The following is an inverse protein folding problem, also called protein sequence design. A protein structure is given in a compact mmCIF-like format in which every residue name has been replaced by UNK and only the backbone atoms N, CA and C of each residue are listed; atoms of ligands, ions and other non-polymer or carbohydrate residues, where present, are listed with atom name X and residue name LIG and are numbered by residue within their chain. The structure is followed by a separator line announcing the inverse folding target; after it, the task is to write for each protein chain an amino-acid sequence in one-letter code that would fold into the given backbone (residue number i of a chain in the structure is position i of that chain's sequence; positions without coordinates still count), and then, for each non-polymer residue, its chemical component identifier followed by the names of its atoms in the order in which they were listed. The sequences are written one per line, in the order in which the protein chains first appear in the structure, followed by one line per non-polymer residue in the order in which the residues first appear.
data_IF_838795037397
#
_entry.id   IF_838795037397
#
_cell.length_a   1.000
_cell.length_b   1.000
_cell.length_c   1.000
_cell.angle_alpha   90.00
_cell.angle_beta   90.00
_cell.angle_gamma   90.00
#
_symmetry.space_group_name_H-M   'P 1'
#
loop_
_entity.id
_entity.type
_entity.pdbx_description
1 polymer ?
#
# COMPACT_ATOMS: atom_id res chain seq x y z
N UNK A 1 48.79 -13.43 -49.76
CA UNK A 1 48.28 -13.67 -48.19
C UNK A 1 47.03 -13.28 -47.82
N UNK A 2 46.26 -13.84 -48.28
CA UNK A 2 44.79 -13.18 -47.59
C UNK A 2 44.50 -13.04 -46.58
N UNK A 3 44.15 -11.89 -45.39
CA UNK A 3 43.41 -12.42 -43.71
C UNK A 3 41.92 -12.80 -44.34
N UNK A 4 41.48 -13.61 -44.01
CA UNK A 4 40.12 -14.28 -44.00
C UNK A 4 39.24 -13.29 -43.14
N UNK A 5 38.17 -13.10 -43.25
CA UNK A 5 37.18 -12.52 -42.83
C UNK A 5 36.27 -13.10 -42.10
N UNK A 6 36.42 -12.83 -40.66
CA UNK A 6 35.82 -13.69 -39.86
C UNK A 6 34.19 -13.59 -40.07
N UNK A 7 33.58 -14.17 -40.08
CA UNK A 7 31.83 -14.17 -40.09
C UNK A 7 31.10 -14.55 -39.04
N UNK A 8 31.26 -13.80 -37.81
CA UNK A 8 30.84 -14.28 -36.37
C UNK A 8 30.51 -12.60 -36.18
N UNK A 9 29.90 -12.16 -36.95
CA UNK A 9 28.62 -11.05 -36.22
C UNK A 9 27.38 -11.54 -35.49
N UNK A 10 27.76 -12.63 -34.66
CA UNK A 10 26.47 -12.82 -33.90
C UNK A 10 25.52 -11.98 -33.79
N UNK A 11 24.45 -11.98 -34.92
CA UNK A 11 23.18 -11.54 -33.90
C UNK A 11 22.75 -11.20 -32.55
N UNK A 12 23.52 -10.22 -31.98
CA UNK A 12 22.80 -10.11 -30.47
C UNK A 12 21.27 -10.25 -30.31
N UNK A 13 20.78 -11.12 -29.46
CA UNK A 13 19.23 -11.77 -29.33
C UNK A 13 19.12 -10.84 -29.04
N UNK A 14 17.61 -10.41 -30.25
CA UNK A 14 16.87 -9.34 -30.10
C UNK A 14 15.95 -9.50 -28.79
N UNK A 15 16.48 -8.95 -27.89
CA UNK A 15 15.36 -8.99 -26.94
C UNK A 15 13.79 -8.50 -27.11
N UNK A 16 13.11 -9.33 -27.05
CA UNK A 16 11.51 -9.39 -28.13
C UNK A 16 11.44 -7.95 -27.17
N UNK A 17 10.67 -7.02 -27.79
CA UNK A 17 10.27 -5.68 -27.61
C UNK A 17 9.46 -6.00 -25.97
N UNK A 18 9.74 -5.37 -24.84
CA UNK A 18 8.59 -5.50 -23.71
C UNK A 18 7.08 -5.54 -25.00
N UNK A 19 6.03 -6.23 -24.21
CA UNK A 19 4.54 -5.78 -24.40
C UNK A 19 4.55 -4.90 -24.40
N UNK A 20 4.58 -4.44 -25.17
CA UNK A 20 3.92 -2.95 -25.34
C UNK A 20 1.71 -2.84 -24.60
N UNK A 21 1.39 -3.96 -24.28
CA UNK A 21 0.34 -4.51 -23.99
C UNK A 21 0.23 -5.36 -22.91
N UNK A 22 -0.59 -5.28 -21.61
CA UNK A 22 -1.01 -6.13 -20.97
C UNK A 22 -1.68 -7.40 -21.27
N UNK A 23 -1.26 -8.68 -20.58
CA UNK A 23 -1.57 -9.55 -21.01
C UNK A 23 -3.48 -10.08 -21.16
N UNK A 24 -3.54 -10.36 -22.44
CA UNK A 24 -5.35 -10.62 -22.93
C UNK A 24 -5.90 -11.23 -21.68
N UNK A 25 -5.44 -12.21 -21.41
CA UNK A 25 -5.71 -13.33 -20.30
C UNK A 25 -5.63 -12.87 -18.85
N UNK A 26 -4.80 -11.92 -18.48
CA UNK A 26 -5.04 -11.11 -17.32
C UNK A 26 -6.27 -10.18 -17.04
N UNK A 27 -6.43 -9.37 -17.98
CA UNK A 27 -7.46 -8.59 -18.33
C UNK A 27 -8.84 -9.31 -18.22
N UNK A 28 -8.85 -10.49 -18.95
CA UNK A 28 -10.50 -11.34 -18.68
C UNK A 28 -10.85 -11.75 -17.63
N UNK A 29 -9.47 -12.27 -16.80
CA UNK A 29 -9.16 -12.80 -15.45
C UNK A 29 -9.70 -11.52 -14.49
N UNK A 30 -9.45 -10.43 -14.72
CA UNK A 30 -9.44 -8.96 -13.74
C UNK A 30 -10.84 -8.87 -14.26
N UNK A 31 -11.23 -8.91 -15.24
CA UNK A 31 -12.66 -8.56 -15.60
C UNK A 31 -14.01 -9.34 -15.23
N UNK A 32 -13.19 -10.52 -15.04
CA UNK A 32 -14.29 -11.56 -14.63
C UNK A 32 -14.72 -11.74 -13.31
N UNK A 33 -13.45 -11.53 -12.24
CA UNK A 33 -13.53 -11.38 -10.93
C UNK A 33 -14.25 -10.23 -10.46
N UNK A 34 -13.95 -8.90 -11.11
CA UNK A 34 -14.44 -7.18 -10.80
C UNK A 34 -16.21 -7.46 -11.42
N UNK A 35 -16.43 -8.31 -12.13
CA UNK A 35 -17.77 -8.64 -12.97
C UNK A 35 -18.62 -9.14 -11.48
N UNK A 36 -17.93 -10.22 -10.27
CA UNK A 36 -18.79 -10.74 -9.61
C UNK A 36 -18.73 -10.04 -8.32
N UNK A 37 -17.95 -8.78 -8.47
CA UNK A 37 -18.38 -8.14 -6.69
C UNK A 37 -18.93 -7.18 -6.57
N UNK A 38 -19.91 -7.27 -5.69
CA UNK A 38 -21.06 -6.80 -4.86
C UNK A 38 -21.18 -5.08 -4.33
N UNK A 39 -21.57 -4.51 -4.88
CA UNK A 39 -20.98 -3.26 -4.41
C UNK A 39 -20.46 -2.36 -5.48
N UNK A 40 -19.88 -2.98 -6.28
CA UNK A 40 -18.87 -2.44 -7.41
C UNK A 40 -19.72 -1.01 -7.91
N UNK A 41 -19.11 -0.11 -8.35
CA UNK A 41 -19.91 0.91 -8.86
C UNK A 41 -19.84 1.11 -10.29
N UNK A 42 -20.99 0.95 -10.55
CA UNK A 42 -21.08 1.35 -12.66
C UNK A 42 -21.74 2.54 -13.12
N UNK A 43 -20.93 3.13 -13.89
CA UNK A 43 -21.91 4.62 -14.13
C UNK A 43 -23.20 4.80 -14.40
N UNK A 44 -24.02 5.68 -14.43
CA UNK A 44 -25.87 5.54 -14.40
C UNK A 44 -26.49 4.96 -15.17
N UNK A 45 -26.40 4.99 -16.45
CA UNK A 45 -26.76 3.88 -17.47
C UNK A 45 -26.93 2.50 -17.01
N UNK A 46 -26.17 1.91 -16.35
CA UNK A 46 -26.58 0.33 -15.45
C UNK A 46 -27.25 0.48 -14.13
N UNK A 47 -27.61 2.10 -13.32
CA UNK A 47 -28.32 2.17 -12.23
C UNK A 47 -29.70 1.73 -12.36
N UNK A 48 -30.18 1.92 -13.67
CA UNK A 48 -31.42 1.62 -14.11
C UNK A 48 -32.26 -0.05 -13.96
N UNK A 49 -31.41 -1.09 -13.89
CA UNK A 49 -31.15 -2.50 -13.75
C UNK A 49 -29.88 -2.87 -13.30
N UNK A 50 -29.81 -3.51 -12.41
CA UNK A 50 -28.42 -4.33 -11.84
C UNK A 50 -28.31 -5.33 -13.07
N UNK A 51 -27.22 -4.82 -13.68
CA UNK A 51 -26.69 -5.78 -15.19
C UNK A 51 -25.84 -7.17 -14.66
N UNK A 52 -26.40 -8.11 -15.44
CA UNK A 52 -26.29 -9.36 -15.33
C UNK A 52 -24.83 -9.49 -15.05
N UNK A 53 -23.98 -10.07 -14.40
CA UNK A 53 -22.24 -10.20 -14.54
C UNK A 53 -21.90 -10.24 -15.74
N UNK A 54 -22.68 -11.06 -16.83
CA UNK A 54 -21.83 -10.89 -18.11
C UNK A 54 -21.81 -9.99 -19.31
N UNK A 55 -22.61 -8.81 -18.58
CA UNK A 55 -22.24 -7.48 -19.19
C UNK A 55 -21.44 -6.52 -18.36
N UNK A 56 -21.81 -6.88 -16.87
CA UNK A 56 -20.51 -5.96 -16.19
C UNK A 56 -18.70 -6.47 -16.98
N UNK A 57 -18.84 -7.89 -16.93
CA UNK A 57 -17.07 -8.49 -17.60
C UNK A 57 -17.10 -7.65 -18.46
N UNK A 58 -18.07 -7.56 -19.87
CA UNK A 58 -17.64 -7.04 -20.64
C UNK A 58 -17.46 -5.59 -20.69
N UNK A 59 -18.32 -4.64 -19.99
CA UNK A 59 -17.98 -3.01 -20.22
C UNK A 59 -16.65 -3.01 -19.10
N UNK A 60 -16.16 -3.81 -17.94
CA UNK A 60 -15.07 -3.67 -18.01
C UNK A 60 -13.58 -4.01 -18.22
N UNK A 61 -14.27 -5.29 -19.56
CA UNK A 61 -13.21 -5.36 -20.07
C UNK A 61 -12.75 -4.39 -21.56
N UNK A 62 -14.17 -4.00 -22.16
CA UNK A 62 -13.74 -2.59 -22.82
C UNK A 62 -13.29 -1.51 -22.47
N UNK A 63 -13.29 -1.13 -20.98
CA UNK A 63 -12.61 -0.23 -20.61
C UNK A 63 -11.55 -0.06 -20.35
N UNK A 64 -10.73 -1.78 -19.79
CA UNK A 64 -9.52 -1.81 -19.65
C UNK A 64 -8.51 -1.86 -20.90
N UNK A 65 -9.54 -2.18 -21.66
CA UNK A 65 -8.56 -1.79 -23.38
C UNK A 65 -8.54 -1.13 -23.87
N UNK A 66 -9.34 0.25 -23.89
CA UNK A 66 -9.20 1.34 -24.13
C UNK A 66 -8.52 1.98 -23.42
N UNK A 67 -8.75 2.56 -22.21
CA UNK A 67 -7.91 3.43 -21.27
C UNK A 67 -7.55 2.86 -19.89
N UNK A 68 -6.45 2.11 -19.73
CA UNK A 68 -6.16 1.60 -18.52
C UNK A 68 -5.77 2.45 -17.38
N UNK A 69 -5.70 4.11 -17.57
CA UNK A 69 -5.50 4.59 -16.67
C UNK A 69 -6.96 4.82 -15.89
N UNK A 70 -7.64 5.45 -16.78
CA UNK A 70 -9.38 5.14 -16.41
C UNK A 70 -9.88 4.09 -15.62
N UNK A 71 -9.32 3.17 -15.86
CA UNK A 71 -9.76 1.89 -15.63
C UNK A 71 -9.30 1.83 -13.97
N UNK A 72 -7.78 2.10 -13.82
CA UNK A 72 -7.21 2.29 -12.35
C UNK A 72 -7.79 3.25 -11.12
N UNK A 73 -8.17 4.26 -12.31
CA UNK A 73 -8.67 5.76 -11.65
C UNK A 73 -10.15 5.09 -10.79
N UNK A 74 -10.93 4.13 -11.52
CA UNK A 74 -12.59 4.17 -11.03
C UNK A 74 -12.02 2.85 -10.51
N UNK A 75 -11.76 1.57 -10.98
CA UNK A 75 -12.11 0.17 -10.21
C UNK A 75 -10.38 0.32 -9.24
N UNK A 76 -9.00 0.82 -9.22
CA UNK A 76 -8.39 0.30 -8.95
C UNK A 76 -7.75 -0.09 -7.58
N UNK A 77 -8.71 0.34 -6.99
CA UNK A 77 -9.37 0.34 -5.07
C UNK A 77 -9.94 -1.32 -5.06
N UNK A 78 -10.45 -2.01 -5.89
CA UNK A 78 -11.29 -2.87 -5.71
C UNK A 78 -10.28 -4.09 -6.17
N UNK A 79 -8.98 -4.10 -6.88
CA UNK A 79 -8.24 -4.98 -7.13
C UNK A 79 -6.75 -5.49 -6.17
N UNK A 80 -6.69 -6.67 -6.54
CA UNK A 80 -5.46 -7.33 -5.49
C UNK A 80 -4.14 -6.99 -5.98
N UNK A 81 -3.18 -7.20 -5.02
CA UNK A 81 -1.98 -7.14 -5.27
C UNK A 81 -1.38 -8.02 -6.30
N UNK A 82 -1.91 -8.92 -6.85
CA UNK A 82 -0.91 -9.77 -7.38
C UNK A 82 -2.12 -9.52 -8.97
N UNK A 83 -3.12 -8.81 -8.79
CA UNK A 83 -3.85 -7.87 -9.95
C UNK A 83 -3.79 -6.99 -10.53
N UNK A 84 -2.38 -5.93 -9.81
CA UNK A 84 -1.93 -4.99 -10.51
C UNK A 84 -0.50 -5.36 -11.39
N UNK A 85 -0.19 -6.45 -10.96
CA UNK A 85 1.33 -6.86 -11.32
C UNK A 85 0.91 -7.05 -12.65
N UNK A 86 0.26 -7.29 -13.82
CA UNK A 86 0.20 -7.02 -15.24
C UNK A 86 0.17 -5.75 -15.52
N UNK A 87 -0.02 -4.69 -15.23
CA UNK A 87 -0.02 -3.28 -15.25
C UNK A 87 0.78 -2.79 -15.19
N UNK A 88 2.45 -3.50 -14.79
CA UNK A 88 3.80 -3.14 -14.86
C UNK A 88 4.20 -2.97 -16.58
N UNK A 89 3.51 -3.74 -17.49
CA UNK A 89 3.55 -3.44 -18.87
C UNK A 89 3.37 -2.28 -19.50
N UNK A 90 2.51 -1.55 -18.53
CA UNK A 90 1.94 -0.17 -19.18
C UNK A 90 2.71 1.08 -18.15
N UNK A 91 3.97 0.75 -17.60
CA UNK A 91 4.38 1.99 -16.66
C UNK A 91 5.33 2.95 -17.70
N UNK A 92 5.42 2.43 -19.07
CA UNK A 92 5.69 3.34 -19.73
C UNK A 92 5.11 5.15 -20.09
N UNK A 93 3.43 4.31 -19.81
CA UNK A 93 2.37 5.59 -19.64
C UNK A 93 2.45 6.29 -18.24
N UNK A 94 2.94 7.31 -18.15
CA UNK A 94 2.94 8.27 -17.22
C UNK A 94 1.51 8.45 -15.86
N UNK A 95 0.61 8.64 -15.96
CA UNK A 95 -0.76 8.28 -15.52
C UNK A 95 -0.94 6.54 -15.26
N UNK A 96 -0.66 6.09 -16.06
CA UNK A 96 -0.84 4.21 -15.04
C UNK A 96 0.51 4.16 -14.18
N UNK A 97 1.95 4.96 -14.64
CA UNK A 97 2.82 4.24 -13.47
C UNK A 97 2.46 5.22 -12.27
N UNK A 98 1.46 6.74 -12.00
CA UNK A 98 1.05 6.93 -11.19
C UNK A 98 0.22 6.45 -10.36
N UNK A 99 -0.98 6.00 -10.84
CA UNK A 99 -1.86 5.52 -10.03
C UNK A 99 -1.46 4.16 -9.79
N UNK A 100 -0.54 3.37 -10.20
CA UNK A 100 -0.11 1.72 -9.70
C UNK A 100 0.59 2.71 -8.60
N UNK A 101 1.67 3.66 -8.49
CA UNK A 101 2.28 3.70 -7.23
C UNK A 101 1.38 4.46 -6.03
N UNK A 102 0.23 5.46 -6.78
CA UNK A 102 -0.76 5.46 -5.65
C UNK A 102 -1.57 4.47 -5.22
N UNK A 103 -1.73 3.35 -5.73
CA UNK A 103 -2.82 2.33 -5.12
C UNK A 103 -2.16 1.75 -4.27
N UNK A 104 -0.62 1.31 -4.74
CA UNK A 104 0.47 0.35 -3.46
C UNK A 104 0.57 1.31 -2.71
N UNK A 105 0.94 2.50 -2.87
CA UNK A 105 1.56 3.62 -1.56
C UNK A 105 0.32 3.80 -0.31
N UNK A 106 -1.34 3.79 -1.30
CA UNK A 106 -2.03 4.32 0.08
C UNK A 106 -2.26 3.23 0.55
N UNK A 107 -1.97 1.74 0.48
CA UNK A 107 -2.02 0.19 1.21
C UNK A 107 -0.75 0.87 2.49
N UNK A 108 0.10 1.01 1.90
CA UNK A 108 1.53 1.18 3.03
C UNK A 108 1.04 2.36 3.73
N UNK A 109 1.15 3.64 2.99
CA UNK A 109 0.89 4.85 3.89
C UNK A 109 0.12 5.39 4.82
N UNK A 110 -1.36 4.21 4.84
CA UNK A 110 -2.08 4.44 5.77
C UNK A 110 -2.21 3.12 6.39
N UNK A 111 -1.27 2.07 6.09
CA UNK A 111 -0.53 0.92 6.85
C UNK A 111 -0.34 1.10 8.43
N UNK A 112 -1.18 0.44 9.62
CA UNK A 112 -0.42 0.87 11.29
C UNK A 112 0.23 0.97 11.54
N UNK A 113 1.65 0.30 10.48
CA UNK A 113 2.88 0.36 11.12
C UNK A 113 3.39 1.50 10.60
N UNK A 114 3.40 1.58 8.89
CA UNK A 114 3.78 2.71 8.46
C UNK A 114 3.38 4.22 8.92
N UNK A 115 2.19 3.97 9.80
CA UNK A 115 1.47 5.30 9.85
C UNK A 115 2.30 5.78 11.77
N UNK A 116 2.73 4.78 12.28
CA UNK A 116 3.39 4.48 13.41
C UNK A 116 4.59 5.04 13.23
N UNK A 117 5.81 4.55 12.01
CA UNK A 117 7.21 4.92 11.64
C UNK A 117 7.11 6.64 11.00
N UNK A 118 6.19 6.93 10.62
CA UNK A 118 6.22 8.41 9.94
C UNK A 118 5.81 9.08 10.66
N UNK A 119 3.95 9.24 11.33
CA UNK A 119 3.74 10.31 12.25
C UNK A 119 3.14 9.47 13.36
N UNK A 120 4.35 9.16 14.33
CA UNK A 120 3.57 8.28 15.81
C UNK A 120 2.52 9.22 16.04
N UNK A 121 2.02 10.44 16.41
CA UNK A 121 1.24 11.00 17.31
C UNK A 121 0.06 10.61 16.36
N UNK A 122 -0.05 11.06 15.44
CA UNK A 122 -1.15 11.08 14.77
C UNK A 122 -2.19 9.83 14.66
N UNK A 123 -0.93 8.66 14.16
CA UNK A 123 -1.03 7.27 14.56
C UNK A 123 -1.36 6.44 16.14
N UNK A 124 -0.85 7.24 17.31
CA UNK A 124 -1.72 7.54 18.67
C UNK A 124 -2.72 7.86 18.42
N UNK A 125 -3.11 8.89 17.90
CA UNK A 125 -4.43 9.61 18.22
C UNK A 125 -5.61 9.02 17.81
N UNK A 126 -5.07 8.52 16.69
CA UNK A 126 -6.25 7.70 15.71
C UNK A 126 -6.47 6.14 16.24
N UNK A 127 -5.35 5.28 16.21
CA UNK A 127 -5.40 3.49 16.20
C UNK A 127 -4.55 3.69 17.20
N UNK A 128 -3.16 4.22 17.50
CA UNK A 128 -2.74 3.61 18.81
C UNK A 128 -3.47 3.52 20.33
N UNK A 129 -4.01 4.89 20.91
CA UNK A 129 -4.76 5.11 21.90
C UNK A 129 -5.79 3.93 22.15
N UNK A 130 -6.23 2.94 20.63
CA UNK A 130 -7.29 1.97 21.20
C UNK A 130 -6.53 0.14 21.35
N UNK A 131 -5.21 0.10 21.48
CA UNK A 131 -4.64 -0.69 21.02
C UNK A 131 -4.65 -1.33 22.81
N UNK A 132 -5.02 -2.81 22.77
CA UNK A 132 -5.14 -3.70 24.18
C UNK A 132 -3.72 -3.27 24.70
N UNK A 133 -4.28 -2.95 26.05
CA UNK A 133 -3.14 -2.97 27.26
C UNK A 133 -1.97 -4.07 27.62
N UNK A 134 -2.78 -5.37 27.13
CA UNK A 134 -1.73 -6.21 27.14
C UNK A 134 -0.71 -6.04 25.45
N UNK A 135 -0.55 -5.43 24.45
CA UNK A 135 -0.05 -5.00 23.58
C UNK A 135 1.50 -4.14 24.38
N UNK A 136 0.97 -3.49 25.79
CA UNK A 136 2.05 -2.69 26.13
C UNK A 136 2.58 -3.26 27.12
N UNK A 137 2.24 -4.74 27.30
CA UNK A 137 2.71 -5.12 28.82
C UNK A 137 4.65 -4.84 28.73
N UNK A 138 4.92 -5.03 29.88
CA UNK A 138 6.39 -4.73 30.39
C UNK A 138 6.94 -6.23 30.12
N UNK A 139 5.49 -7.10 29.99
CA UNK A 139 6.37 -8.80 29.81
C UNK A 139 5.75 -9.35 28.92
N UNK A 140 5.44 -9.87 27.87
CA UNK A 140 4.41 -10.86 27.33
C UNK A 140 4.86 -12.07 27.59
N UNK A 141 4.05 -12.90 27.96
CA UNK A 141 3.77 -14.43 28.21
C UNK A 141 5.18 -15.10 27.33
N UNK A 142 5.86 -15.49 27.39
CA UNK A 142 6.71 -16.60 25.91
C UNK A 142 7.94 -15.57 25.72
N UNK A 143 8.11 -14.38 25.82
CA UNK A 143 9.05 -13.71 25.09
C UNK A 143 10.13 -13.75 26.13
N UNK A 144 11.61 -13.69 25.62
CA UNK A 144 12.70 -13.47 26.02
C UNK A 144 13.05 -12.12 26.63
N UNK A 145 13.46 -11.96 27.43
CA UNK A 145 14.40 -10.82 28.40
C UNK A 145 14.43 -9.88 27.39
N UNK A 146 15.70 -10.22 26.46
CA UNK A 146 16.32 -9.83 25.24
C UNK A 146 15.89 -8.99 23.94
N UNK A 147 14.25 -9.52 23.65
CA UNK A 147 13.15 -9.36 23.20
C UNK A 147 12.61 -8.41 23.41
N UNK A 148 12.13 -8.46 24.87
CA UNK A 148 11.89 -7.35 25.55
C UNK A 148 12.51 -5.92 25.62
N UNK A 149 13.48 -5.98 25.79
CA UNK A 149 14.30 -4.90 25.74
C UNK A 149 14.77 -3.66 24.68
N UNK A 150 14.90 -5.31 23.77
CA UNK A 150 14.73 -4.23 21.99
C UNK A 150 13.07 -3.69 22.10
N UNK A 151 12.42 -4.28 22.34
CA UNK A 151 10.87 -3.59 21.84
C UNK A 151 10.77 -2.19 22.43
N UNK A 152 11.05 -2.44 23.68
CA UNK A 152 10.87 -1.25 24.75
C UNK A 152 11.77 0.12 24.70
N UNK A 153 13.22 -0.43 24.19
CA UNK A 153 13.74 0.88 23.46
C UNK A 153 13.35 1.24 22.12
N UNK A 154 12.84 0.84 21.32
CA UNK A 154 12.23 1.13 19.89
C UNK A 154 10.67 1.75 20.15
N UNK A 155 9.96 1.24 21.24
CA UNK A 155 9.00 1.66 21.76
C UNK A 155 9.42 3.11 22.72
N UNK A 156 10.25 3.33 23.23
CA UNK A 156 10.85 4.66 24.05
C UNK A 156 11.06 5.55 22.90
N UNK A 157 11.57 5.73 21.57
CA UNK A 157 11.84 6.13 20.64
C UNK A 157 10.77 7.28 20.10
N UNK A 158 9.59 6.05 19.94
CA UNK A 158 8.30 6.49 19.52
C UNK A 158 7.44 7.23 20.85
N UNK A 159 7.46 6.70 21.77
CA UNK A 159 6.83 7.83 22.89
C UNK A 159 7.75 9.38 23.31
N UNK A 160 8.92 9.69 23.05
CA UNK A 160 9.50 10.72 22.70
C UNK A 160 9.36 11.41 21.67
N UNK A 161 9.13 11.10 20.02
CA UNK A 161 8.20 11.86 19.72
C UNK A 161 7.36 11.98 19.56
N UNK A 162 6.50 11.57 20.22
CA UNK A 162 5.08 11.41 20.34
C UNK A 162 4.83 12.82 21.42
N UNK A 163 5.41 12.68 22.73
CA UNK A 163 5.69 13.60 23.43
C UNK A 163 6.16 15.34 22.70
N UNK A 164 7.06 14.98 21.94
CA UNK A 164 7.44 16.44 20.95
C UNK A 164 6.34 16.93 20.44
N UNK A 165 5.66 16.16 19.73
CA UNK A 165 4.85 16.55 19.28
C UNK A 165 2.93 17.15 19.95
N UNK A 166 3.20 16.21 21.47
CA UNK A 166 2.18 16.54 22.24
C UNK A 166 2.56 17.85 23.45
N UNK A 167 4.03 18.23 23.17
CA UNK A 167 4.23 19.37 23.34
C UNK A 167 3.66 20.87 22.92
N UNK A 168 4.70 20.40 21.37
CA UNK A 168 4.09 21.82 20.31
C UNK A 168 2.66 21.89 19.88
N UNK A 169 1.47 20.92 20.32
CA UNK A 169 0.20 21.31 19.92
C UNK A 169 -0.14 21.84 21.81
N UNK A 170 0.38 21.61 22.39
CA UNK A 170 0.09 22.16 23.69
C UNK A 170 -1.11 21.30 24.75
N UNK A 171 -0.86 19.81 24.26
CA UNK A 171 -1.63 18.65 24.96
C UNK A 171 -1.57 18.58 26.44
N UNK A 172 -2.30 18.45 27.06
CA UNK A 172 -2.39 18.49 28.32
C UNK A 172 -2.11 17.42 29.45
N UNK A 173 -0.68 17.67 30.16
CA UNK A 173 0.55 16.67 30.61
C UNK A 173 -0.17 15.34 31.14
N UNK A 174 -1.80 15.54 31.75
CA UNK A 174 -2.59 14.21 31.70
C UNK A 174 -2.68 13.23 30.89
N UNK A 175 -2.75 14.20 29.40
CA UNK A 175 -3.05 13.07 28.40
C UNK A 175 -2.18 12.56 27.77
N UNK A 176 -0.30 12.24 28.35
CA UNK A 176 0.65 12.32 27.78
C UNK A 176 0.88 11.16 27.61
N UNK A 177 1.51 10.52 26.60
CA UNK A 177 1.51 9.15 25.89
C UNK A 177 2.81 9.02 27.08
N UNK A 178 3.12 7.43 27.66
CA UNK A 178 3.92 7.24 28.82
C UNK A 178 3.85 7.97 30.30
N UNK A 179 2.89 8.29 30.37
CA UNK A 179 2.51 8.95 31.73
C UNK A 179 3.35 10.89 31.74
N UNK A 180 3.07 11.48 32.81
CA UNK A 180 3.62 12.53 32.86
C UNK A 180 5.01 12.41 33.51
N UNK A 181 6.02 12.99 33.62
CA UNK A 181 7.17 13.23 33.45
C UNK A 181 7.36 13.48 35.22
N UNK A 182 7.77 12.02 35.48
CA UNK A 182 8.17 12.16 37.33
C UNK A 182 9.04 13.16 37.49
N UNK A 183 8.85 14.18 37.70
CA UNK A 183 9.67 15.23 38.87
C UNK A 183 10.45 14.20 39.52
N UNK A 184 11.51 14.20 39.53
CA UNK A 184 12.81 13.64 40.09
C UNK A 184 12.00 14.17 42.05
N UNK A 185 11.33 14.06 42.96
CA UNK A 185 11.39 13.82 44.16
C UNK A 185 12.61 14.67 44.17
N UNK A 186 13.31 15.60 44.57
CA UNK A 186 14.48 15.87 45.30
C UNK A 186 13.81 16.23 46.54
N UNK A 187 14.83 15.01 47.45
CA UNK A 187 14.31 14.65 49.07
C UNK A 187 14.84 15.83 49.45
N UNK A 188 14.37 16.32 50.41
CA UNK A 188 14.99 17.87 51.52
C UNK A 188 15.30 16.88 52.61
#
# INVERSE_FOLDING_TARGET
PTEPANPLLRRRPTRPPPPLAMEPAAMDRIAARLSAVDGLYFPTAFLRTSPPPETRKSALLDLLSRDAPLFLERYGAALRPDELAPFDALRDDYEVGWHLHRLVTQGDYFSEEAMREREPYLHHEYLGRFQDPFGRAMVRPGEKFSETLMRRAEEAVIVEKIRGEQIRRGVDPSEWVGGPVERPMMGQ
#
